data_IF_852058441135
#
_entry.id   IF_852058441135
#
_cell.length_a   1.000
_cell.length_b   1.000
_cell.length_c   1.000
_cell.angle_alpha   90.00
_cell.angle_beta   90.00
_cell.angle_gamma   90.00
#
_symmetry.space_group_name_H-M   'P 1'
#
loop_
_entity.id
_entity.type
_entity.pdbx_description
1 polymer ?
#
# COMPACT_ATOMS: atom_id res chain seq x y z
N UNK A 1 3.91 -8.53 -11.39
CA UNK A 1 2.59 -8.52 -10.83
C UNK A 1 1.81 -9.45 -11.66
N UNK A 2 1.11 -8.83 -12.50
CA UNK A 2 0.14 -8.93 -13.17
C UNK A 2 0.38 -10.81 -13.86
N UNK A 3 1.09 -11.92 -14.20
CA UNK A 3 1.64 -12.54 -13.92
C UNK A 3 1.28 -13.92 -13.05
N UNK A 4 1.41 -13.11 -11.53
CA UNK A 4 0.89 -13.66 -10.64
C UNK A 4 -0.61 -13.53 -10.19
N UNK A 5 -1.27 -12.49 -10.98
CA UNK A 5 -2.80 -12.77 -10.73
C UNK A 5 -3.46 -13.45 -11.82
N UNK A 6 -2.96 -13.01 -12.58
CA UNK A 6 -3.35 -13.96 -13.99
C UNK A 6 -3.37 -15.49 -13.99
N UNK A 7 -2.55 -16.07 -13.21
CA UNK A 7 -2.35 -17.27 -13.32
C UNK A 7 -2.59 -18.40 -12.18
N UNK A 8 -2.67 -17.07 -11.36
CA UNK A 8 -3.48 -17.72 -9.66
C UNK A 8 -5.07 -18.26 -9.46
N UNK A 9 -5.22 -19.52 -9.50
CA UNK A 9 -6.57 -19.83 -9.76
C UNK A 9 -7.48 -19.64 -8.81
N UNK A 10 -7.21 -18.90 -7.24
CA UNK A 10 -7.99 -18.40 -6.90
C UNK A 10 -8.50 -16.67 -6.70
N UNK A 11 -7.94 -16.33 -7.51
CA UNK A 11 -8.00 -15.36 -8.23
C UNK A 11 -8.73 -15.41 -9.28
N UNK A 12 -10.76 -14.69 -8.66
CA UNK A 12 -11.62 -14.34 -9.59
C UNK A 12 -11.63 -13.01 -10.51
N UNK A 13 -11.25 -12.16 -9.80
CA UNK A 13 -11.12 -10.98 -10.62
C UNK A 13 -10.20 -9.77 -9.88
N UNK A 14 -9.60 -9.25 -10.46
CA UNK A 14 -8.75 -7.94 -9.94
C UNK A 14 -8.90 -6.84 -11.44
N UNK A 15 -8.29 -5.72 -10.80
CA UNK A 15 -8.21 -4.35 -11.85
C UNK A 15 -7.55 -3.42 -10.61
N UNK A 16 -6.40 -2.93 -11.12
CA UNK A 16 -5.58 -1.45 -11.03
C UNK A 16 -6.26 -0.06 -11.02
N UNK A 17 -5.89 0.29 -9.97
CA UNK A 17 -6.20 1.79 -9.72
C UNK A 17 -7.30 2.43 -9.85
N UNK A 18 -8.38 1.55 -9.97
CA UNK A 18 -9.71 1.72 -9.93
C UNK A 18 -10.74 2.60 -9.31
N UNK A 19 -10.40 2.38 -8.01
CA UNK A 19 -11.32 2.68 -6.51
C UNK A 19 -10.11 3.98 -6.27
N UNK A 20 -10.73 4.59 -5.85
CA UNK A 20 -9.84 6.23 -5.21
C UNK A 20 -10.49 6.44 -3.57
N UNK A 21 -9.91 6.53 -2.85
CA UNK A 21 -10.11 6.76 -1.54
C UNK A 21 -9.70 7.72 -1.03
N UNK A 22 -10.53 8.86 -0.75
CA UNK A 22 -10.03 10.42 -0.24
C UNK A 22 -9.51 10.34 0.83
N UNK A 23 -8.77 11.13 1.12
CA UNK A 23 -7.69 11.08 2.92
C UNK A 23 -7.30 12.42 3.01
N UNK A 24 -6.96 12.74 4.52
CA UNK A 24 -6.76 13.93 4.78
C UNK A 24 -5.42 14.13 5.29
N UNK A 25 -4.60 15.51 4.79
CA UNK A 25 -3.14 14.95 5.20
C UNK A 25 -3.06 16.37 4.90
N UNK A 26 -1.91 16.97 6.55
CA UNK A 26 -2.21 18.36 6.36
C UNK A 26 -3.06 19.43 6.12
N UNK A 27 -4.06 19.08 6.56
CA UNK A 27 -5.61 20.00 6.37
C UNK A 27 -5.54 20.27 5.01
N UNK A 28 -5.11 19.11 4.01
CA UNK A 28 -5.45 18.88 2.96
C UNK A 28 -5.98 17.13 2.25
N UNK A 29 -6.95 17.87 1.04
CA UNK A 29 -8.00 16.86 0.76
C UNK A 29 -7.34 15.95 -0.31
N UNK A 30 -7.02 14.97 0.15
CA UNK A 30 -6.04 13.95 -1.42
C UNK A 30 -7.01 12.69 -1.80
N UNK A 31 -6.16 12.17 -2.56
CA UNK A 31 -7.48 10.61 -3.37
C UNK A 31 -6.23 9.92 -3.47
N UNK A 32 -6.41 8.86 -2.81
CA UNK A 32 -5.39 7.36 -2.59
C UNK A 32 -6.09 6.59 -3.59
N UNK A 33 -5.08 5.73 -4.75
CA UNK A 33 -5.39 4.69 -5.26
C UNK A 33 -4.95 3.85 -5.22
N UNK A 34 -4.88 2.44 -4.01
CA UNK A 34 -4.05 1.68 -4.18
C UNK A 34 -3.70 0.53 -5.41
N UNK A 35 -2.66 0.09 -5.50
CA UNK A 35 -2.31 -0.07 -6.47
C UNK A 35 -3.22 -1.31 -7.40
N UNK A 36 -4.06 -2.12 -6.58
CA UNK A 36 -4.99 -3.33 -6.89
C UNK A 36 -6.20 -3.76 -5.99
N UNK A 37 -7.29 -4.18 -6.59
CA UNK A 37 -8.51 -4.79 -6.37
C UNK A 37 -8.21 -6.25 -6.52
N UNK A 38 -8.41 -6.93 -5.69
CA UNK A 38 -8.79 -8.64 -6.19
C UNK A 38 -10.00 -8.82 -5.38
N UNK A 39 -10.76 -9.98 -5.94
CA UNK A 39 -11.21 -10.69 -5.21
C UNK A 39 -11.09 -12.51 -5.42
N UNK A 40 -10.72 -12.90 -4.33
CA UNK A 40 -10.35 -14.25 -4.17
C UNK A 40 -11.41 -15.63 -3.42
N UNK A 41 -11.01 -16.89 -4.27
CA UNK A 41 -12.10 -17.67 -4.13
C UNK A 41 -11.38 -18.19 -2.98
N UNK A 42 -12.39 -18.36 -1.51
CA UNK A 42 -11.64 -19.11 -0.20
C UNK A 42 -11.73 -20.45 0.17
N UNK A 43 -11.29 -21.45 0.21
CA UNK A 43 -11.54 -22.91 0.77
C UNK A 43 -12.87 -22.99 0.70
N UNK A 44 -13.75 -22.47 1.78
CA UNK A 44 -15.26 -22.54 2.17
C UNK A 44 -15.88 -21.90 0.68
N UNK A 45 -15.39 -21.82 -0.53
CA UNK A 45 -15.96 -21.00 -1.61
C UNK A 45 -16.69 -19.26 -1.35
N UNK A 46 -16.41 -19.12 -0.19
CA UNK A 46 -16.59 -17.60 -0.02
C UNK A 46 -15.71 -16.78 -0.95
N UNK A 47 -15.99 -15.83 -1.20
CA UNK A 47 -15.18 -14.85 -1.95
C UNK A 47 -15.17 -13.43 -0.73
N UNK A 48 -13.67 -13.48 -0.82
CA UNK A 48 -12.95 -12.50 0.24
C UNK A 48 -12.39 -11.15 -1.32
N UNK A 49 -12.81 -9.79 -0.27
CA UNK A 49 -12.43 -8.90 -1.15
C UNK A 49 -11.02 -8.01 -0.69
N UNK A 50 -9.64 -7.43 -1.54
CA UNK A 50 -8.64 -6.86 -1.15
C UNK A 50 -8.40 -5.64 -1.86
N UNK A 51 -7.78 -5.44 -0.99
CA UNK A 51 -7.40 -4.17 -1.96
C UNK A 51 -5.86 -4.14 -1.33
N UNK A 52 -5.06 -3.80 -2.60
CA UNK A 52 -3.55 -4.48 -2.18
C UNK A 52 -3.04 -2.90 -2.52
N UNK A 53 -1.71 -3.17 -1.55
CA UNK A 53 -0.51 -1.66 -1.97
C UNK A 53 0.64 -2.29 -1.71
N UNK A 54 1.37 -2.43 -2.82
CA UNK A 54 3.01 -2.82 -3.07
C UNK A 54 4.03 -1.66 -2.90
N UNK A 55 4.85 -2.03 -2.03
CA UNK A 55 5.48 -0.49 -1.33
C UNK A 55 7.12 -1.60 -1.01
N UNK A 56 8.06 -0.71 -1.53
CA UNK A 56 9.23 -1.07 -0.81
C UNK A 56 9.46 -1.13 0.51
N UNK A 57 9.88 -1.61 1.80
CA UNK A 57 10.28 -1.51 2.73
C UNK A 57 10.73 -0.16 3.37
N UNK A 58 11.95 1.00 2.28
CA UNK A 58 11.83 2.01 2.89
C UNK A 58 11.18 2.82 2.82
N UNK A 59 9.90 2.42 2.14
CA UNK A 59 8.28 4.01 1.85
C UNK A 59 7.52 3.56 3.84
N UNK A 60 8.04 2.73 4.27
CA UNK A 60 7.41 2.74 5.83
C UNK A 60 7.91 2.42 6.75
N UNK A 61 9.56 2.35 6.40
CA UNK A 61 10.43 2.25 7.47
C UNK A 61 11.31 3.32 7.86
N UNK A 62 11.73 4.34 8.71
CA UNK A 62 12.44 5.23 8.86
C UNK A 62 14.01 4.92 9.42
N UNK A 63 14.97 4.75 8.68
CA UNK A 63 15.89 5.09 9.53
C UNK A 63 16.27 5.71 10.71
N UNK A 64 17.35 5.33 11.68
CA UNK A 64 17.94 6.59 12.51
C UNK A 64 18.40 7.35 12.15
N UNK A 65 18.21 8.39 12.51
CA UNK A 65 19.06 9.65 12.08
C UNK A 65 21.02 9.59 12.63
N UNK A 66 21.81 9.88 11.55
CA UNK A 66 22.93 9.67 12.30
C UNK A 66 23.11 10.86 13.17
N UNK A 67 24.39 10.50 13.96
CA UNK A 67 24.31 11.55 14.74
C UNK A 67 24.87 13.22 14.24
N UNK A 68 25.74 13.18 13.26
CA UNK A 68 26.35 14.31 12.58
C UNK A 68 25.64 13.76 10.82
N UNK A 69 24.86 15.16 10.42
CA UNK A 69 24.45 15.35 8.98
C UNK A 69 24.61 16.74 9.05
N UNK A 70 24.99 16.26 7.52
CA UNK A 70 24.94 17.49 6.47
C UNK A 70 23.54 18.66 6.41
N UNK A 71 23.62 19.55 5.98
CA UNK A 71 22.16 20.15 5.53
C UNK A 71 21.28 19.19 4.71
N UNK A 72 21.70 19.11 3.70
CA UNK A 72 21.25 17.88 2.69
C UNK A 72 20.42 17.00 3.09
N UNK A 73 21.39 16.18 4.15
CA UNK A 73 21.15 14.88 4.72
C UNK A 73 19.99 15.10 6.21
N UNK A 74 19.70 16.07 6.27
CA UNK A 74 18.80 16.42 7.69
C UNK A 74 17.39 16.82 6.52
N UNK A 75 17.56 17.49 5.27
CA UNK A 75 16.41 17.70 4.54
C UNK A 75 15.81 16.44 4.34
N UNK A 76 16.50 15.73 3.63
CA UNK A 76 16.36 14.37 3.21
C UNK A 76 15.90 13.11 3.99
N UNK A 77 16.18 13.63 5.37
CA UNK A 77 15.33 12.52 6.48
C UNK A 77 14.01 13.06 7.09
N UNK A 78 13.88 14.93 6.68
CA UNK A 78 12.77 15.30 6.61
C UNK A 78 11.53 14.84 5.87
N UNK A 79 11.94 15.15 4.52
CA UNK A 79 11.09 14.43 3.52
C UNK A 79 10.60 13.26 3.56
N UNK A 80 11.34 12.38 4.18
CA UNK A 80 11.55 10.82 4.34
C UNK A 80 10.71 10.52 5.45
N UNK A 81 10.58 11.47 6.05
CA UNK A 81 9.43 11.65 7.64
C UNK A 81 7.81 11.63 6.82
N UNK A 82 8.07 12.62 6.69
CA UNK A 82 6.52 13.45 5.79
C UNK A 82 6.01 12.06 5.17
N UNK A 83 7.11 11.35 4.12
CA UNK A 83 6.85 10.22 3.16
C UNK A 83 6.10 9.16 3.69
N UNK A 84 6.96 9.21 4.74
CA UNK A 84 6.22 7.88 5.90
C UNK A 84 4.76 8.34 6.32
N UNK A 85 4.97 9.26 7.14
CA UNK A 85 3.37 9.75 7.74
C UNK A 85 2.24 9.98 6.54
N UNK A 86 2.58 10.30 5.38
CA UNK A 86 1.79 10.19 4.40
C UNK A 86 1.02 8.95 4.16
N UNK A 87 2.03 8.06 3.98
CA UNK A 87 1.52 7.18 3.63
C UNK A 87 0.75 6.22 4.45
N UNK A 88 0.92 6.58 6.44
CA UNK A 88 0.18 6.00 6.84
C UNK A 88 -1.05 6.73 7.27
N UNK A 89 -1.39 7.89 7.07
CA UNK A 89 -2.42 8.60 6.37
C UNK A 89 -3.29 7.85 5.46
N UNK A 90 -2.44 7.55 4.48
CA UNK A 90 -3.07 6.90 3.29
C UNK A 90 -4.01 5.77 3.59
N UNK A 91 -2.78 4.78 4.33
CA UNK A 91 -3.20 3.35 4.74
C UNK A 91 -4.67 3.21 5.43
N UNK A 92 -4.18 3.89 6.51
CA UNK A 92 -5.44 4.42 7.42
C UNK A 92 -6.58 4.38 7.13
N UNK A 93 -6.67 5.65 5.99
CA UNK A 93 -7.37 5.70 5.44
C UNK A 93 -8.47 4.75 4.38
N UNK A 94 -7.21 4.10 3.85
CA UNK A 94 -8.00 2.70 2.91
C UNK A 94 -8.49 1.35 4.37
N UNK A 95 -7.64 1.31 5.31
CA UNK A 95 -8.59 0.36 6.45
C UNK A 95 -9.98 0.22 6.99
N UNK A 96 -9.87 1.97 6.86
CA UNK A 96 -11.54 2.14 7.53
C UNK A 96 -12.23 2.18 6.05
N UNK A 97 -11.83 2.41 4.82
CA UNK A 97 -12.65 2.32 3.50
C UNK A 97 -12.86 0.61 3.51
N UNK A 98 -12.25 -0.21 3.29
CA UNK A 98 -12.29 -1.37 3.19
C UNK A 98 -13.16 -2.14 4.58
N UNK A 99 -13.05 -1.50 5.64
CA UNK A 99 -13.75 -1.87 6.95
C UNK A 99 -15.48 -1.65 6.71
N UNK A 100 -15.55 -0.89 5.67
CA UNK A 100 -16.84 -0.11 6.00
C UNK A 100 -17.36 -1.06 4.63
N UNK A 101 -16.76 -1.38 3.30
CA UNK A 101 -17.36 -2.33 2.46
C UNK A 101 -16.97 -3.60 2.45
N UNK A 102 -16.84 -4.08 3.32
CA UNK A 102 -16.53 -5.68 3.53
C UNK A 102 -15.24 -6.23 2.52
N UNK A 103 -13.96 -5.24 3.10
CA UNK A 103 -12.96 -5.56 2.21
C UNK A 103 -11.90 -5.80 3.44
N UNK A 104 -11.03 -6.25 2.91
CA UNK A 104 -9.61 -6.05 3.76
C UNK A 104 -8.30 -5.23 2.84
N UNK A 105 -7.88 -4.05 3.59
CA UNK A 105 -6.62 -3.73 3.07
C UNK A 105 -5.42 -4.40 3.18
N UNK A 106 -4.45 -4.02 2.31
CA UNK A 106 -3.31 -5.47 2.52
C UNK A 106 -2.16 -4.93 2.34
N UNK A 107 -1.03 -4.41 2.81
CA UNK A 107 0.51 -3.85 2.40
C UNK A 107 1.28 -4.85 1.77
N UNK A 108 1.60 -4.83 0.80
CA UNK A 108 2.86 -6.21 0.31
C UNK A 108 3.90 -5.44 0.25
N UNK A 109 5.23 -5.98 0.43
CA UNK A 109 6.59 -5.89 -0.06
C UNK A 109 6.85 -6.32 -1.36
N UNK A 110 7.67 -6.41 -1.94
CA UNK A 110 8.19 -6.72 -3.31
C UNK A 110 8.60 -8.04 -3.11
N UNK A 111 9.32 -8.13 -2.18
CA UNK A 111 9.79 -9.39 -1.42
C UNK A 111 8.86 -10.66 -1.20
N UNK A 112 7.39 -10.17 -0.55
CA UNK A 112 6.52 -10.90 -0.52
C UNK A 112 5.81 -11.71 -1.43
N UNK A 113 5.91 -10.66 -2.22
CA UNK A 113 5.19 -11.46 -3.72
C UNK A 113 6.14 -11.97 -4.45
N UNK A 114 7.46 -12.54 -3.93
CA UNK A 114 8.54 -13.11 -5.23
C UNK A 114 9.59 -12.23 -5.90
N UNK A 115 8.85 -10.88 -6.28
CA UNK A 115 9.32 -10.01 -7.48
C UNK A 115 10.75 -9.63 -6.86
N UNK A 116 11.71 -9.95 -7.93
CA UNK A 116 13.42 -9.96 -7.88
C UNK A 116 13.34 -8.12 -8.48
N UNK A 117 14.40 -7.59 -7.73
CA UNK A 117 14.72 -6.44 -8.38
C UNK A 117 16.07 -7.05 -9.19
N UNK A 118 16.32 -6.06 -10.05
CA UNK A 118 17.64 -6.14 -10.84
C UNK A 118 17.95 -4.52 -11.06
#
# INVERSE_FOLDING_TARGET
MKNFLDVNPSVLKWSSEEIAIPYMFLDEKHRYFPDFYMEVKQSDNQVKKFLVEIKAQKDFIQKKPRKYMTEKQTKQYREQALTIAKNQAKWDAAKNFCSLNNMEFIVLSEKELGIKKR
#
